data_IF_477515156323
#
_entry.id   IF_477515156323
#
_cell.length_a   1.000
_cell.length_b   1.000
_cell.length_c   1.000
_cell.angle_alpha   90.00
_cell.angle_beta   90.00
_cell.angle_gamma   90.00
#
_symmetry.space_group_name_H-M   'P 1'
#
loop_
_entity.id
_entity.type
_entity.pdbx_description
1 polymer ?
#
# COMPACT_ATOMS: atom_id res chain seq x y z
N UNK A 1 3.21 52.49 87.66
CA UNK A 1 3.08 50.82 87.70
C UNK A 1 3.30 50.99 86.19
N UNK A 2 4.49 50.34 85.50
CA UNK A 2 4.68 50.61 84.08
C UNK A 2 4.75 48.67 83.83
N UNK A 3 3.62 48.01 83.12
CA UNK A 3 3.72 47.14 82.57
C UNK A 3 4.96 46.93 81.25
N UNK A 4 5.91 45.60 81.31
CA UNK A 4 6.76 45.57 80.03
C UNK A 4 5.69 45.21 78.83
N UNK A 5 5.98 45.47 77.64
CA UNK A 5 5.58 44.87 76.61
C UNK A 5 6.34 43.72 75.90
N UNK A 6 5.42 42.66 75.94
CA UNK A 6 5.49 41.39 75.88
C UNK A 6 6.84 41.62 74.00
N UNK A 7 7.90 40.51 74.44
CA UNK A 7 8.54 41.02 72.87
C UNK A 7 7.98 40.04 72.05
N UNK A 8 7.88 40.43 70.84
CA UNK A 8 7.37 39.01 69.79
C UNK A 8 8.98 37.84 69.54
N UNK A 9 8.68 37.00 69.99
CA UNK A 9 9.37 35.92 69.42
C UNK A 9 9.49 35.86 68.34
N UNK A 10 10.70 35.72 67.34
CA UNK A 10 10.79 36.18 65.75
C UNK A 10 10.95 34.45 65.46
N UNK A 11 10.43 34.19 65.17
CA UNK A 11 10.81 32.80 64.44
C UNK A 11 12.11 32.21 63.71
N UNK A 12 12.76 31.54 64.07
CA UNK A 12 14.12 31.32 63.86
C UNK A 12 14.18 31.17 62.06
N UNK A 13 15.01 31.88 61.68
CA UNK A 13 15.05 32.14 59.88
C UNK A 13 15.24 30.71 59.50
N UNK A 14 16.00 29.48 59.93
CA UNK A 14 16.36 28.70 59.48
C UNK A 14 14.42 27.76 59.17
N UNK A 15 13.72 27.93 60.06
CA UNK A 15 11.86 27.57 59.43
C UNK A 15 11.59 28.27 58.66
N UNK A 16 12.22 29.33 58.44
CA UNK A 16 11.30 30.04 56.66
C UNK A 16 12.00 29.60 55.78
N UNK A 17 13.42 29.42 56.04
CA UNK A 17 13.92 28.92 54.73
C UNK A 17 14.05 27.29 54.16
N UNK A 18 13.53 26.18 55.42
CA UNK A 18 13.12 25.09 55.02
C UNK A 18 11.45 25.28 54.65
N UNK A 19 10.87 25.74 54.74
CA UNK A 19 9.31 26.18 54.16
C UNK A 19 9.53 26.29 52.77
N UNK A 20 10.47 27.35 52.34
CA UNK A 20 10.59 27.76 50.68
C UNK A 20 11.37 26.39 50.34
N UNK A 21 12.27 26.11 50.29
CA UNK A 21 13.16 25.13 50.35
C UNK A 21 11.80 23.76 49.77
N UNK A 22 10.97 23.52 50.25
CA UNK A 22 9.79 22.35 50.47
C UNK A 22 8.72 23.25 49.72
N UNK A 23 8.81 24.23 49.42
CA UNK A 23 7.99 24.85 48.18
C UNK A 23 8.36 24.55 46.79
N UNK A 24 9.43 24.78 46.75
CA UNK A 24 10.16 25.44 45.63
C UNK A 24 10.34 23.29 44.79
N UNK A 25 10.48 22.62 45.80
CA UNK A 25 10.85 21.28 45.46
C UNK A 25 9.80 20.46 45.38
N UNK A 26 8.23 20.94 45.49
CA UNK A 26 7.02 20.54 45.34
C UNK A 26 6.34 21.20 44.32
N UNK A 27 6.75 22.26 43.53
CA UNK A 27 6.80 23.04 42.07
C UNK A 27 7.60 22.16 41.08
N UNK A 28 9.11 21.82 41.51
CA UNK A 28 9.73 21.34 40.53
C UNK A 28 8.96 19.63 40.14
N UNK A 29 9.06 19.10 41.00
CA UNK A 29 8.13 17.80 40.90
C UNK A 29 6.98 17.62 40.17
N UNK A 30 6.15 18.40 40.36
CA UNK A 30 4.88 18.64 39.75
C UNK A 30 5.14 19.18 37.81
N UNK A 31 5.97 20.15 37.79
CA UNK A 31 6.38 20.37 36.37
C UNK A 31 6.74 19.32 35.66
N UNK A 32 7.49 17.89 36.23
CA UNK A 32 7.72 16.61 35.48
C UNK A 32 6.24 15.75 35.20
N UNK A 33 5.23 16.34 36.17
CA UNK A 33 4.00 15.42 35.67
C UNK A 33 3.13 16.17 34.86
N UNK A 34 3.13 17.18 34.69
CA UNK A 34 2.33 17.92 34.27
C UNK A 34 3.14 17.74 32.26
N UNK A 35 4.21 17.98 32.62
CA UNK A 35 4.96 17.56 30.56
C UNK A 35 4.61 16.07 30.82
N UNK A 36 5.24 15.02 31.44
CA UNK A 36 4.69 13.61 31.22
C UNK A 36 3.40 13.50 30.59
N UNK A 37 2.12 14.21 31.13
CA UNK A 37 0.77 14.14 30.48
C UNK A 37 0.24 14.71 28.75
N UNK A 38 1.19 15.63 29.11
CA UNK A 38 1.12 16.27 27.34
C UNK A 38 1.92 15.70 26.38
N UNK A 39 2.53 15.08 26.72
CA UNK A 39 3.09 13.92 25.64
C UNK A 39 2.81 12.99 25.74
N UNK A 40 1.70 12.39 26.25
CA UNK A 40 1.30 11.53 26.20
C UNK A 40 -0.05 11.27 25.34
N UNK A 41 -0.94 12.65 25.39
CA UNK A 41 -2.05 12.91 24.57
C UNK A 41 -1.49 13.16 23.44
N UNK A 42 -0.56 13.79 22.79
CA UNK A 42 0.03 13.88 21.32
C UNK A 42 0.32 12.55 21.12
N UNK A 43 1.34 11.96 21.50
CA UNK A 43 1.05 10.74 20.93
C UNK A 43 -0.09 9.91 21.14
N UNK A 44 -0.82 9.84 21.77
CA UNK A 44 -2.14 9.42 21.51
C UNK A 44 -2.92 9.91 20.44
N UNK A 45 -2.81 10.62 20.19
CA UNK A 45 -3.59 11.75 18.76
C UNK A 45 -2.66 11.12 17.33
N UNK A 46 -1.08 11.49 17.70
CA UNK A 46 -0.34 11.20 16.23
C UNK A 46 -0.19 9.55 16.21
N UNK A 47 -0.32 8.77 16.49
CA UNK A 47 -0.41 7.29 16.84
C UNK A 47 -1.40 6.78 15.28
N UNK A 48 -3.06 6.88 16.08
CA UNK A 48 -3.66 6.37 14.90
C UNK A 48 -3.37 7.05 13.66
N UNK A 49 -3.23 8.16 13.38
CA UNK A 49 -2.87 9.17 12.41
C UNK A 49 -1.77 8.16 11.34
N UNK A 50 -0.30 8.02 11.84
CA UNK A 50 0.25 7.60 11.23
C UNK A 50 0.20 5.89 10.57
N UNK A 51 -0.17 5.38 11.73
CA UNK A 51 -1.31 4.26 11.37
C UNK A 51 -2.38 3.51 10.79
N UNK A 52 -2.72 4.90 10.44
CA UNK A 52 -3.51 5.26 8.81
C UNK A 52 -3.00 4.90 7.44
N UNK A 53 -2.13 6.20 7.82
CA UNK A 53 -1.39 6.63 6.84
C UNK A 53 -0.73 5.24 6.44
N UNK A 54 0.04 4.70 7.59
CA UNK A 54 0.78 3.08 6.73
C UNK A 54 0.00 2.52 6.29
N UNK A 55 -1.05 2.06 6.85
CA UNK A 55 -2.44 1.17 6.27
C UNK A 55 -2.91 1.24 4.74
N UNK A 56 -2.72 2.93 4.44
CA UNK A 56 -2.77 3.12 3.14
C UNK A 56 -1.93 3.09 2.29
N UNK A 57 -0.76 3.27 2.53
CA UNK A 57 0.60 3.03 1.67
C UNK A 57 1.13 1.45 1.21
N UNK A 58 0.71 0.76 2.56
CA UNK A 58 0.83 -0.75 2.38
C UNK A 58 -0.45 -1.23 1.36
N UNK A 59 -1.39 -0.90 1.39
CA UNK A 59 -2.58 -1.04 0.43
C UNK A 59 -2.32 -1.41 -0.78
N UNK A 60 -1.72 0.53 -1.02
CA UNK A 60 -1.41 0.90 -2.21
C UNK A 60 -0.16 -0.29 -2.68
N UNK A 61 0.70 -0.51 -2.39
CA UNK A 61 1.82 -0.98 -2.95
C UNK A 61 1.18 -2.30 -3.18
N UNK A 62 -0.05 -3.08 -2.53
CA UNK A 62 -0.21 -4.42 -2.72
C UNK A 62 -1.16 -4.38 -4.22
N UNK A 63 -1.98 -3.08 -4.17
CA UNK A 63 -2.52 -2.96 -5.49
C UNK A 63 -2.00 -2.71 -7.19
N UNK A 64 -0.61 -1.83 -6.79
CA UNK A 64 -0.16 -1.62 -7.81
C UNK A 64 1.31 -3.34 -8.07
N UNK A 65 1.52 -3.61 -7.29
CA UNK A 65 1.99 -5.46 -7.15
C UNK A 65 1.03 -5.97 -8.41
N UNK A 66 -0.21 -6.34 -7.81
CA UNK A 66 -1.36 -6.96 -8.67
C UNK A 66 -1.59 -6.29 -10.21
N UNK A 67 -1.42 -4.67 -10.11
CA UNK A 67 -1.41 -4.52 -11.55
C UNK A 67 -0.35 -5.00 -12.44
N UNK A 68 0.96 -4.67 -11.72
CA UNK A 68 1.96 -4.98 -12.35
C UNK A 68 2.29 -6.62 -12.81
N UNK A 69 2.21 -7.26 -12.35
CA UNK A 69 1.31 -8.83 -12.59
C UNK A 69 0.65 -8.90 -13.82
N UNK A 70 -0.82 -8.14 -13.79
CA UNK A 70 -1.70 -8.55 -14.99
C UNK A 70 -1.15 -7.95 -16.07
N UNK A 71 0.09 -6.67 -16.11
CA UNK A 71 0.52 -6.15 -17.13
C UNK A 71 1.27 -7.15 -17.84
N UNK A 72 1.91 -7.79 -16.94
CA UNK A 72 3.18 -8.47 -17.18
C UNK A 72 2.67 -9.54 -18.42
N UNK A 73 1.22 -10.38 -17.61
CA UNK A 73 0.84 -11.73 -17.93
C UNK A 73 0.07 -11.28 -19.27
N UNK A 74 -0.44 -9.83 -19.49
CA UNK A 74 -0.89 -9.00 -21.09
C UNK A 74 0.50 -8.95 -21.48
N UNK A 75 1.88 -8.88 -21.76
CA UNK A 75 2.53 -8.49 -22.36
C UNK A 75 3.19 -9.67 -22.85
N UNK A 76 3.45 -10.72 -22.00
CA UNK A 76 3.62 -12.44 -22.26
C UNK A 76 2.65 -13.10 -23.22
N UNK A 77 1.15 -12.64 -23.01
CA UNK A 77 0.47 -13.73 -23.90
C UNK A 77 0.30 -12.55 -25.04
N UNK A 78 0.18 -11.38 -25.14
CA UNK A 78 0.24 -10.70 -26.62
C UNK A 78 1.54 -10.75 -27.58
N UNK A 79 2.71 -11.16 -26.84
CA UNK A 79 3.80 -11.55 -27.75
C UNK A 79 3.98 -13.03 -27.98
N UNK A 80 3.04 -13.63 -27.34
CA UNK A 80 3.31 -15.45 -27.98
C UNK A 80 2.24 -15.57 -28.53
N UNK A 81 0.99 -14.60 -28.36
CA UNK A 81 -0.13 -14.70 -29.11
C UNK A 81 0.64 -14.20 -31.19
N UNK A 82 1.86 -13.27 -31.20
CA UNK A 82 2.22 -12.47 -32.55
C UNK A 82 2.90 -13.37 -32.71
N UNK A 83 4.23 -14.53 -32.35
CA UNK A 83 4.60 -15.40 -33.01
C UNK A 83 4.04 -16.27 -33.09
N UNK A 84 3.31 -16.92 -33.18
CA UNK A 84 2.02 -17.75 -33.51
C UNK A 84 1.75 -18.09 -35.32
N UNK A 85 2.29 -19.29 -35.76
CA UNK A 85 1.57 -19.83 -36.90
C UNK A 85 0.53 -19.54 -37.39
N UNK A 86 -0.66 -19.71 -36.41
CA UNK A 86 -1.94 -19.80 -36.82
C UNK A 86 -2.83 -18.66 -35.89
N UNK A 87 -3.72 -18.20 -36.27
CA UNK A 87 -4.94 -17.52 -35.41
C UNK A 87 -5.12 -18.55 -33.93
N UNK A 88 -5.70 -19.49 -34.34
CA UNK A 88 -5.96 -20.61 -33.26
C UNK A 88 -5.40 -20.77 -32.02
N UNK A 89 -3.76 -21.20 -32.90
CA UNK A 89 -2.34 -21.26 -31.95
C UNK A 89 -2.39 -20.11 -31.22
N UNK A 90 -2.08 -19.11 -31.68
CA UNK A 90 -2.09 -17.74 -31.01
C UNK A 90 -2.69 -17.70 -29.97
N UNK A 91 -4.11 -17.90 -29.94
CA UNK A 91 -5.16 -17.71 -29.10
C UNK A 91 -4.59 -18.30 -27.99
N UNK A 92 -4.39 -19.98 -27.92
CA UNK A 92 -4.54 -20.97 -27.10
C UNK A 92 -3.15 -20.63 -26.63
N UNK A 93 -1.82 -20.58 -27.23
CA UNK A 93 -0.55 -19.98 -26.59
C UNK A 93 -0.47 -18.95 -25.77
N UNK A 94 -1.04 -17.71 -26.27
CA UNK A 94 -0.45 -16.55 -25.47
C UNK A 94 -1.81 -17.14 -24.15
N UNK A 95 -3.32 -17.61 -24.26
CA UNK A 95 -3.37 -17.70 -22.92
C UNK A 95 -2.90 -18.89 -22.02
N UNK A 96 -2.62 -19.46 -22.46
CA UNK A 96 -1.59 -20.68 -21.47
C UNK A 96 -1.03 -20.24 -20.84
N UNK A 97 -0.05 -19.38 -21.53
CA UNK A 97 1.50 -18.40 -21.22
C UNK A 97 1.22 -17.43 -20.14
N UNK A 98 0.09 -16.73 -20.53
CA UNK A 98 -0.57 -15.76 -19.50
C UNK A 98 -0.77 -16.31 -18.15
N UNK A 99 -2.28 -17.10 -18.31
CA UNK A 99 -2.35 -17.83 -17.36
C UNK A 99 -0.98 -18.24 -16.79
N UNK A 100 -0.18 -19.06 -16.86
CA UNK A 100 1.38 -19.36 -16.20
C UNK A 100 2.08 -18.52 -15.47
N UNK A 101 2.10 -17.27 -16.06
CA UNK A 101 2.79 -15.54 -15.62
C UNK A 101 1.23 -15.65 -14.41
N UNK A 102 0.35 -15.87 -14.33
CA UNK A 102 -0.12 -14.80 -12.89
C UNK A 102 -0.72 -16.63 -11.74
N UNK A 103 -0.09 -17.62 -12.85
CA UNK A 103 -0.25 -18.58 -11.06
C UNK A 103 0.46 -17.98 -10.06
N UNK A 104 0.09 -18.29 -8.74
CA UNK A 104 0.99 -18.26 -7.42
C UNK A 104 0.65 -16.79 -7.29
N UNK A 105 0.33 -15.46 -7.77
CA UNK A 105 -0.07 -14.76 -7.79
C UNK A 105 -1.48 -14.13 -7.11
N UNK A 106 -1.86 -12.97 -6.60
CA UNK A 106 -3.10 -12.40 -6.08
C UNK A 106 -4.26 -11.69 -6.28
N UNK A 107 -4.17 -12.46 -7.88
CA UNK A 107 -4.96 -12.75 -8.91
C UNK A 107 -6.54 -14.09 -8.85
N UNK A 108 -7.53 -13.39 -8.47
CA UNK A 108 -8.32 -14.44 -8.31
C UNK A 108 -9.50 -13.91 -9.64
N UNK A 109 -9.36 -15.91 -10.02
CA UNK A 109 -10.41 -15.01 -11.50
C UNK A 109 -9.67 -14.65 -12.48
N UNK A 110 -8.16 -15.33 -12.79
CA UNK A 110 -7.94 -14.83 -13.94
C UNK A 110 -8.80 -14.82 -15.37
N UNK A 111 -9.13 -13.88 -16.00
CA UNK A 111 -9.41 -14.59 -17.64
C UNK A 111 -8.22 -13.69 -18.30
N UNK A 112 -8.09 -13.93 -19.49
CA UNK A 112 -7.24 -13.63 -20.64
C UNK A 112 -7.77 -13.80 -21.83
N UNK A 113 -8.35 -12.95 -22.56
CA UNK A 113 -8.36 -13.15 -24.00
C UNK A 113 -7.47 -12.25 -25.17
N UNK A 114 -7.04 -13.00 -26.09
CA UNK A 114 -6.08 -12.94 -26.79
C UNK A 114 -6.74 -12.42 -28.05
N UNK A 115 -6.36 -11.75 -29.01
CA UNK A 115 -6.34 -11.49 -30.04
C UNK A 115 -5.41 -11.60 -30.96
N UNK A 116 -5.75 -12.41 -32.01
CA UNK A 116 -4.55 -12.56 -33.23
C UNK A 116 -4.89 -12.56 -34.39
N UNK A 117 -5.60 -12.02 -34.79
CA UNK A 117 -6.99 -12.07 -36.16
C UNK A 117 -6.34 -11.60 -37.23
N UNK A 118 -4.94 -10.50 -36.86
CA UNK A 118 -4.13 -10.09 -38.02
C UNK A 118 -3.01 -10.95 -38.06
N UNK A 119 -3.03 -12.23 -37.87
CA UNK A 119 -2.04 -13.23 -38.39
C UNK A 119 -2.97 -13.79 -39.48
N UNK A 120 -4.30 -13.51 -39.80
CA UNK A 120 -4.50 -13.98 -41.35
C UNK A 120 -3.94 -12.70 -42.50
N UNK A 121 -3.43 -11.48 -42.02
CA UNK A 121 -2.90 -10.72 -43.01
C UNK A 121 -1.66 -11.14 -43.88
N UNK A 122 -2.02 -10.71 -45.10
CA UNK A 122 -0.65 -11.47 -45.73
C UNK A 122 0.50 -11.01 -45.50
N UNK A 123 1.74 -11.17 -45.61
CA UNK A 123 3.16 -11.29 -45.77
C UNK A 123 3.27 -9.90 -46.17
N UNK A 124 4.40 -8.86 -45.37
CA UNK A 124 4.58 -7.56 -45.79
C UNK A 124 3.26 -6.63 -45.10
N UNK A 125 2.14 -7.10 -44.54
CA UNK A 125 1.78 -6.12 -43.94
C UNK A 125 1.70 -6.31 -42.33
N UNK A 126 1.79 -4.73 -41.94
CA UNK A 126 2.17 -4.65 -40.01
C UNK A 126 0.71 -4.64 -39.78
N UNK A 127 0.83 -6.13 -38.61
CA UNK A 127 -0.16 -6.57 -37.67
C UNK A 127 -0.22 -6.50 -36.38
N UNK A 128 -1.02 -6.17 -35.71
CA UNK A 128 -0.58 -6.45 -34.04
C UNK A 128 -1.40 -7.71 -33.56
N UNK A 129 -1.08 -7.99 -32.31
CA UNK A 129 -1.77 -9.07 -31.74
C UNK A 129 -1.95 -8.82 -30.16
N UNK A 130 -2.94 -8.74 -29.48
CA UNK A 130 -3.44 -7.79 -28.28
C UNK A 130 -3.53 -8.51 -27.60
N UNK A 131 -3.56 -8.79 -26.11
CA UNK A 131 -3.80 -9.83 -25.17
C UNK A 131 -4.47 -8.74 -23.79
N UNK A 132 -5.64 -9.09 -23.38
CA UNK A 132 -6.32 -8.71 -22.35
C UNK A 132 -6.71 -9.24 -21.56
N UNK A 133 -5.89 -8.82 -20.05
CA UNK A 133 -5.78 -9.74 -18.74
C UNK A 133 -7.11 -9.12 -17.81
N UNK A 134 -7.89 -9.74 -17.44
CA UNK A 134 -8.71 -9.44 -15.98
C UNK A 134 -8.41 -10.12 -15.11
N UNK A 135 -8.59 -9.99 -13.91
CA UNK A 135 -8.61 -9.94 -12.50
C UNK A 135 -9.02 -9.66 -11.45
N UNK A 136 -9.66 -10.35 -10.41
CA UNK A 136 -10.09 -9.73 -9.14
C UNK A 136 -9.52 -10.37 -7.75
N UNK A 137 -9.50 -8.81 -7.28
CA UNK A 137 -8.57 -9.20 -6.03
C UNK A 137 -9.59 -8.65 -4.97
N UNK A 138 -9.81 -9.89 -3.78
CA UNK A 138 -10.19 -9.26 -2.68
C UNK A 138 -9.77 -8.54 -1.96
N UNK A 139 -10.82 -7.07 -1.23
CA UNK A 139 -10.56 -6.34 -0.32
C UNK A 139 -9.65 -6.92 1.03
N UNK A 140 -10.14 -8.34 1.54
CA UNK A 140 -9.96 -8.86 2.62
C UNK A 140 -8.17 -8.80 2.39
N UNK A 141 -7.87 -9.32 1.31
CA UNK A 141 -5.93 -9.54 1.00
C UNK A 141 -5.45 -8.61 0.83
N UNK A 142 -6.04 -7.13 0.62
CA UNK A 142 -5.36 -5.93 0.43
C UNK A 142 -5.03 -5.12 1.66
N UNK A 143 -6.20 -5.08 2.74
CA UNK A 143 -5.89 -4.17 4.01
C UNK A 143 -6.41 -4.40 5.31
N UNK A 144 -7.51 -5.52 5.27
CA UNK A 144 -7.82 -5.63 6.60
C UNK A 144 -8.61 -7.06 6.36
N UNK A 145 -7.90 -8.27 7.39
CA UNK A 145 -9.18 -9.41 7.04
C UNK A 145 -10.08 -9.44 7.30
N UNK A 146 -11.32 -9.47 6.32
CA UNK A 146 -12.66 -10.10 6.65
C UNK A 146 -13.26 -8.35 6.12
N UNK A 147 -12.66 -7.57 5.48
CA UNK A 147 -13.34 -6.49 5.11
C UNK A 147 -14.29 -6.91 3.09
N UNK A 148 -15.29 -6.87 3.39
CA UNK A 148 -16.24 -7.28 2.26
C UNK A 148 -15.97 -6.41 1.23
N UNK A 149 -15.61 -7.01 -0.18
CA UNK A 149 -15.71 -6.51 -1.81
C UNK A 149 -14.77 -6.82 -1.82
N UNK A 150 -14.28 -6.72 -3.39
CA UNK A 150 -13.36 -6.39 -4.22
C UNK A 150 -13.60 -5.83 -5.38
N UNK A 151 -12.17 -5.33 -6.32
CA UNK A 151 -11.46 -4.58 -6.98
C UNK A 151 -11.29 -5.80 -8.53
N UNK A 152 -11.98 -5.23 -9.29
CA UNK A 152 -11.56 -5.55 -10.84
C UNK A 152 -10.45 -4.81 -11.46
N UNK A 153 -9.46 -5.33 -11.96
CA UNK A 153 -8.04 -4.99 -12.53
C UNK A 153 -7.89 -5.48 -13.92
N UNK A 154 -8.08 -4.56 -14.96
CA UNK A 154 -7.74 -4.49 -16.59
C UNK A 154 -6.55 -4.33 -16.83
N UNK A 155 -5.77 -4.70 -17.74
CA UNK A 155 -4.54 -4.78 -18.30
C UNK A 155 -4.99 -5.05 -19.67
N UNK A 156 -4.29 -4.28 -20.60
CA UNK A 156 -4.26 -4.36 -21.70
C UNK A 156 -2.38 -4.31 -22.27
N UNK A 157 -2.01 -5.70 -23.36
CA UNK A 157 -0.93 -4.90 -24.40
C UNK A 157 -1.02 -5.43 -25.40
N UNK A 158 -0.22 -5.20 -26.43
CA UNK A 158 -0.31 -5.28 -27.32
C UNK A 158 1.76 -5.49 -28.12
N UNK A 159 1.30 -6.59 -29.19
CA UNK A 159 2.58 -6.94 -29.46
C UNK A 159 2.39 -6.82 -31.45
N UNK A 160 3.53 -6.74 -31.74
CA UNK A 160 3.67 -5.74 -33.39
C UNK A 160 3.85 -7.36 -33.93
N UNK A 161 2.92 -8.00 -35.35
CA UNK A 161 3.59 -9.12 -36.07
C UNK A 161 4.55 -8.81 -36.44
N UNK A 162 5.51 -9.60 -36.78
CA UNK A 162 6.84 -9.65 -37.69
C UNK A 162 6.25 -9.99 -39.47
N UNK A 163 6.52 -8.86 -40.26
CA UNK A 163 6.07 -8.62 -41.32
C UNK A 163 6.84 -9.92 -42.25
N UNK A 164 8.15 -10.21 -41.78
CA UNK A 164 8.54 -11.58 -42.75
C UNK A 164 8.79 -12.73 -42.22
N UNK A 165 7.54 -13.03 -41.26
CA UNK A 165 7.70 -14.32 -40.92
C UNK A 165 6.20 -15.50 -42.18
N UNK A 166 7.08 -16.11 -42.59
CA UNK A 166 6.33 -16.90 -43.13
C UNK A 166 4.58 -17.80 -42.48
N UNK A 167 3.53 -17.51 -42.72
CA UNK A 167 1.84 -17.72 -42.41
C UNK A 167 1.57 -19.13 -42.55
N UNK A 168 1.30 -19.66 -42.16
CA UNK A 168 0.63 -20.92 -42.51
C UNK A 168 -0.97 -20.43 -42.69
N UNK A 169 -1.68 -20.36 -43.45
CA UNK A 169 -3.32 -20.12 -43.71
C UNK A 169 -3.99 -21.38 -44.01
#
# INVERSE_FOLDING_TARGET
MIRPFHGRALLPQDRIDQIRYRRCNACQNRRHWCCRGAVAVEAALILPALLMIAAVATGSWRISEVKADAQSAAQVAARAGSVASSVGEGIAVGQRVGLAELAGTRCSNPAIAVDSSDLTLPVGFAGTASARVSCTIKLSDLIVPGMPGSFHIESVAHSTLDSHRERYS
#
